data_IF_718373298889
#
_entry.id   IF_718373298889
#
_cell.length_a   1.000
_cell.length_b   1.000
_cell.length_c   1.000
_cell.angle_alpha   90.00
_cell.angle_beta   90.00
_cell.angle_gamma   90.00
#
_symmetry.space_group_name_H-M   'P 1'
#
loop_
_entity.id
_entity.type
_entity.pdbx_description
1 polymer ?
#
# COMPACT_ATOMS: atom_id res chain seq x y z
N UNK A 1 14.68 28.36 -13.36
CA UNK A 1 14.82 27.20 -13.08
C UNK A 1 13.82 26.44 -12.09
N UNK A 2 13.88 25.21 -12.47
CA UNK A 2 12.84 23.84 -11.72
C UNK A 2 12.89 23.84 -11.00
N UNK A 3 11.89 23.90 -9.44
CA UNK A 3 12.27 23.41 -8.44
C UNK A 3 12.58 21.61 -8.01
N UNK A 4 13.33 21.28 -7.45
CA UNK A 4 13.63 19.78 -7.58
C UNK A 4 12.52 19.14 -6.12
N UNK A 5 12.15 18.43 -6.76
CA UNK A 5 11.21 17.74 -5.60
C UNK A 5 11.78 16.98 -4.21
N UNK A 6 11.26 16.79 -3.35
CA UNK A 6 11.91 16.61 -2.24
C UNK A 6 11.15 15.06 -1.32
N UNK A 7 9.77 14.68 -2.23
CA UNK A 7 9.30 13.34 -1.70
C UNK A 7 8.35 13.37 -2.80
N UNK A 8 7.67 12.13 -2.56
CA UNK A 8 6.82 11.52 -3.34
C UNK A 8 5.72 11.84 -3.04
N UNK A 9 4.64 12.76 -3.77
CA UNK A 9 2.71 13.17 -3.61
C UNK A 9 1.95 12.25 -3.69
N UNK A 10 2.28 11.22 -4.20
CA UNK A 10 1.17 10.11 -4.80
C UNK A 10 1.96 8.95 -4.96
N UNK A 11 1.67 7.86 -4.22
CA UNK A 11 1.80 6.86 -5.43
C UNK A 11 0.30 5.70 -5.65
N UNK A 12 0.59 5.41 -6.70
CA UNK A 12 -0.69 5.37 -7.21
C UNK A 12 -0.53 3.19 -7.64
N UNK A 13 -1.91 2.74 -6.80
CA UNK A 13 -1.68 1.15 -7.04
C UNK A 13 -2.85 0.97 -7.98
N UNK A 14 -2.08 -0.19 -8.87
CA UNK A 14 -3.21 -0.55 -9.61
C UNK A 14 -4.35 -1.75 -9.86
N UNK A 15 -5.49 -1.73 -9.38
CA UNK A 15 -6.20 -2.27 -8.33
C UNK A 15 -7.32 -2.92 -9.62
N UNK A 16 -7.77 -4.45 -9.48
CA UNK A 16 -8.83 -4.89 -10.48
C UNK A 16 -10.04 -4.17 -9.51
N UNK A 17 -10.54 -4.46 -8.41
CA UNK A 17 -11.90 -4.05 -8.37
C UNK A 17 -11.66 -3.05 -6.90
N UNK A 18 -11.91 -2.04 -7.21
CA UNK A 18 -11.56 -0.88 -6.31
C UNK A 18 -12.38 -0.76 -4.45
N UNK A 19 -13.75 -1.37 -4.97
CA UNK A 19 -14.28 -1.60 -3.70
C UNK A 19 -13.68 -2.58 -2.82
N UNK A 20 -13.42 -3.40 -3.40
CA UNK A 20 -12.28 -4.51 -2.64
C UNK A 20 -11.25 -3.65 -2.02
N UNK A 21 -10.57 -3.21 -2.62
CA UNK A 21 -9.31 -2.50 -2.11
C UNK A 21 -9.89 -1.66 -1.25
N UNK A 22 -10.75 -0.88 -1.74
CA UNK A 22 -11.43 0.04 -0.80
C UNK A 22 -11.75 -0.45 0.39
N UNK A 23 -12.05 -1.82 0.53
CA UNK A 23 -12.52 -2.29 2.34
C UNK A 23 -10.95 -2.98 3.00
N UNK A 24 -10.25 -3.45 2.09
CA UNK A 24 -8.99 -3.68 2.57
C UNK A 24 -8.24 -2.69 3.35
N UNK A 25 -8.21 -1.09 2.03
CA UNK A 25 -7.52 -0.61 2.95
C UNK A 25 -8.03 0.05 4.42
N UNK A 26 -9.36 0.43 4.39
CA UNK A 26 -10.20 0.96 5.56
C UNK A 26 -9.77 0.09 6.25
N UNK A 27 -10.26 -1.34 6.02
CA UNK A 27 -10.14 -2.38 7.22
C UNK A 27 -8.60 -2.33 8.03
N UNK A 28 -7.85 -2.36 6.94
CA UNK A 28 -6.32 -2.79 7.56
C UNK A 28 -5.54 -1.37 8.58
N UNK A 29 -5.98 -0.26 7.40
CA UNK A 29 -5.33 0.70 7.92
C UNK A 29 -5.89 2.02 8.95
N UNK A 30 -7.41 2.16 8.27
CA UNK A 30 -8.05 2.47 9.08
C UNK A 30 -7.94 4.07 8.73
N UNK A 31 -7.23 4.55 7.74
CA UNK A 31 -7.91 5.97 7.17
C UNK A 31 -8.27 6.59 6.84
N UNK A 32 -9.03 7.50 6.96
CA UNK A 32 -9.97 8.01 6.40
C UNK A 32 -9.97 8.40 5.02
N UNK A 33 -11.01 8.06 4.20
CA UNK A 33 -11.05 8.69 2.68
C UNK A 33 -10.80 10.21 2.07
N UNK A 34 -10.00 10.18 1.34
CA UNK A 34 -9.76 11.95 1.23
C UNK A 34 -10.56 12.20 0.10
N UNK A 35 -10.67 11.18 -1.16
CA UNK A 35 -11.42 11.47 -2.32
C UNK A 35 -11.80 10.01 -2.42
N UNK A 36 -12.74 9.22 -3.01
CA UNK A 36 -13.13 8.17 -3.98
C UNK A 36 -14.37 8.62 -5.23
N UNK A 37 -14.26 7.81 -6.31
CA UNK A 37 -15.65 7.70 -6.77
C UNK A 37 -15.48 5.95 -7.49
N UNK A 38 -16.05 5.74 -8.65
CA UNK A 38 -16.51 4.43 -9.06
C UNK A 38 -14.89 4.05 -9.58
N UNK A 39 -13.89 4.60 -9.82
CA UNK A 39 -12.38 3.91 -10.33
C UNK A 39 -11.53 4.22 -9.43
N UNK A 40 -11.59 4.60 -8.73
CA UNK A 40 -10.44 5.64 -7.97
C UNK A 40 -10.60 5.61 -6.08
N UNK A 41 -9.44 5.73 -5.29
CA UNK A 41 -9.86 5.68 -4.04
C UNK A 41 -8.65 6.15 -3.33
N UNK A 42 -8.39 7.36 -2.83
CA UNK A 42 -7.48 8.05 -2.11
C UNK A 42 -7.26 8.19 -0.85
N UNK A 43 -5.99 8.16 0.11
CA UNK A 43 -6.19 7.98 1.27
C UNK A 43 -4.98 8.98 0.86
N UNK A 44 -4.83 10.35 2.56
CA UNK A 44 -3.58 10.84 3.14
C UNK A 44 -3.04 9.46 4.07
N UNK A 45 -1.63 9.27 3.29
CA UNK A 45 -1.30 8.80 4.38
C UNK A 45 0.30 9.74 4.57
N UNK A 46 0.13 10.16 5.60
CA UNK A 46 1.31 11.27 6.26
C UNK A 46 1.31 12.42 4.64
N UNK A 47 2.60 12.59 4.58
CA UNK A 47 2.82 13.12 3.65
C UNK A 47 2.71 12.81 2.29
N UNK A 48 1.81 11.39 2.39
CA UNK A 48 2.10 11.49 0.45
C UNK A 48 0.66 10.34 0.57
N UNK A 49 0.13 10.69 -0.53
CA UNK A 49 -1.39 10.28 -0.91
C UNK A 49 -1.57 8.56 -1.61
N UNK A 50 -1.73 7.56 -1.26
CA UNK A 50 -2.02 6.75 -1.89
C UNK A 50 -3.21 6.59 -2.46
N UNK A 51 -3.16 6.14 -3.61
CA UNK A 51 -4.00 6.07 -5.20
C UNK A 51 -4.69 4.64 -5.30
N UNK A 52 -5.72 4.26 -4.73
CA UNK A 52 -6.40 2.94 -5.72
C UNK A 52 -7.09 3.66 -6.83
N UNK A 53 -6.39 2.83 -7.78
CA UNK A 53 -7.17 3.29 -9.09
C UNK A 53 -7.70 1.90 -9.83
N UNK A 54 -8.36 1.89 -10.52
CA UNK A 54 -8.89 0.50 -11.10
C UNK A 54 -8.18 0.63 -12.78
N UNK A 55 -7.49 -0.57 -12.79
CA UNK A 55 -6.36 -1.28 -14.09
C UNK A 55 -7.30 -0.77 -15.12
N UNK A 56 -8.02 -0.52 -15.35
CA UNK A 56 -8.86 -0.74 -16.49
C UNK A 56 -8.52 1.58 -16.88
N UNK A 57 -8.39 1.97 -16.05
CA UNK A 57 -7.83 3.28 -16.21
C UNK A 57 -6.24 3.75 -16.07
N UNK A 58 -5.87 2.35 -16.41
CA UNK A 58 -4.34 2.62 -16.12
C UNK A 58 -3.75 3.21 -17.54
N UNK A 59 -3.91 2.89 -18.32
CA UNK A 59 -3.57 3.69 -19.37
C UNK A 59 -3.83 5.25 -19.92
N UNK A 60 -4.35 5.91 -19.32
CA UNK A 60 -4.76 7.46 -19.33
C UNK A 60 -3.89 7.43 -18.46
N UNK A 61 -2.89 7.32 -17.76
CA UNK A 61 -2.04 7.52 -16.76
C UNK A 61 -0.54 7.20 -17.24
N UNK A 62 -0.23 6.17 -17.88
CA UNK A 62 1.02 5.01 -18.22
C UNK A 62 1.17 4.28 -19.32
N UNK A 63 0.09 4.53 -20.66
CA UNK A 63 0.24 4.32 -21.77
C UNK A 63 1.55 4.66 -22.15
N UNK A 64 2.24 4.21 -23.11
CA UNK A 64 2.33 2.94 -23.27
C UNK A 64 2.93 1.96 -22.24
N UNK A 65 3.05 1.86 -21.09
CA UNK A 65 3.67 1.00 -20.47
C UNK A 65 2.13 0.47 -20.07
N UNK A 66 2.36 -1.48 -19.95
CA UNK A 66 1.62 -2.13 -19.44
C UNK A 66 1.47 -2.02 -18.01
N UNK A 67 -0.08 -2.03 -17.41
CA UNK A 67 -0.26 -2.50 -16.30
C UNK A 67 0.54 -4.25 -15.58
N UNK A 68 1.06 -4.49 -14.53
CA UNK A 68 2.09 -5.79 -14.14
C UNK A 68 0.25 -6.09 -13.49
N UNK A 69 -0.03 -7.14 -13.85
CA UNK A 69 -1.00 -8.00 -13.30
C UNK A 69 -0.70 -9.66 -12.14
N UNK A 70 0.86 -10.02 -12.01
CA UNK A 70 0.85 -10.82 -11.23
C UNK A 70 2.07 -10.57 -10.65
N UNK A 71 2.61 -10.79 -9.41
CA UNK A 71 3.43 -11.04 -8.39
C UNK A 71 3.67 -9.44 -7.98
N UNK A 72 4.66 -9.21 -7.07
CA UNK A 72 4.99 -8.02 -6.51
C UNK A 72 6.68 -7.28 -7.50
N UNK A 73 5.73 -5.85 -7.87
CA UNK A 73 7.08 -4.97 -8.40
C UNK A 73 7.43 -4.31 -7.46
N UNK A 74 6.99 -4.12 -6.41
CA UNK A 74 8.22 -2.99 -5.20
C UNK A 74 7.22 -3.35 -4.09
N UNK A 75 7.68 -2.72 -3.00
CA UNK A 75 7.52 -2.96 -1.56
C UNK A 75 7.14 -1.26 -0.65
N UNK A 76 6.13 -1.73 -0.37
CA UNK A 76 6.24 0.08 0.85
C UNK A 76 6.64 -0.35 1.81
N UNK A 77 7.40 0.32 2.95
CA UNK A 77 7.65 0.27 4.08
C UNK A 77 7.38 0.91 5.24
N UNK A 78 6.58 0.94 5.91
CA UNK A 78 6.00 1.99 6.84
C UNK A 78 6.58 1.90 8.35
N UNK A 79 7.30 2.93 8.76
CA UNK A 79 8.17 2.79 10.37
C UNK A 79 6.78 2.97 11.22
N UNK A 80 6.77 1.52 12.38
CA UNK A 80 5.99 1.94 12.79
C UNK A 80 6.54 1.76 14.32
N UNK A 81 6.39 1.63 15.56
CA UNK A 81 6.46 1.96 17.21
C UNK A 81 6.93 0.23 17.30
N UNK A 82 6.32 -0.40 17.12
CA UNK A 82 6.40 -1.96 17.57
C UNK A 82 5.36 -3.07 16.82
N UNK A 83 6.55 -3.44 16.09
CA UNK A 83 6.42 -4.15 14.61
C UNK A 83 5.61 -6.11 15.29
N UNK A 84 5.32 -6.46 16.76
CA UNK A 84 4.85 -7.44 17.29
C UNK A 84 3.77 -6.83 17.61
N UNK A 85 3.20 -5.68 18.52
CA UNK A 85 1.67 -5.19 18.28
C UNK A 85 1.06 -5.28 17.38
N UNK A 86 2.10 -4.79 16.14
CA UNK A 86 1.49 -4.26 15.29
C UNK A 86 0.37 -5.37 14.53
N UNK A 87 1.70 -6.46 14.41
CA UNK A 87 1.41 -7.71 14.08
C UNK A 87 -0.05 -8.84 14.20
N UNK A 88 -0.31 -8.44 15.60
CA UNK A 88 -1.35 -9.18 16.22
C UNK A 88 -2.80 -8.28 15.91
N UNK A 89 -2.19 -6.90 15.80
CA UNK A 89 -3.65 -6.19 15.45
C UNK A 89 -3.91 -6.42 13.76
N UNK A 90 -3.07 -6.80 13.29
CA UNK A 90 -3.20 -7.02 11.77
C UNK A 90 -3.42 -8.31 11.91
N UNK A 91 -3.31 -9.56 12.26
CA UNK A 91 -4.06 -11.10 12.18
C UNK A 91 -5.66 -11.03 12.90
N UNK A 92 -5.61 -9.76 13.83
CA UNK A 92 -6.65 -9.56 14.70
C UNK A 92 -7.61 -8.86 13.78
N UNK A 93 -7.58 -7.82 12.27
CA UNK A 93 -8.05 -7.42 11.56
C UNK A 93 -8.26 -8.21 9.98
N UNK A 94 -7.76 -9.77 10.58
CA UNK A 94 -7.75 -10.61 9.28
C UNK A 94 -6.77 -10.55 7.93
N UNK A 95 -5.57 -10.34 8.36
CA UNK A 95 -4.25 -10.47 7.39
C UNK A 95 -3.50 -11.35 7.78
N UNK A 96 -3.38 -12.04 6.73
CA UNK A 96 -2.48 -13.20 6.74
C UNK A 96 -0.97 -12.30 6.26
N UNK A 97 0.02 -12.55 7.39
CA UNK A 97 1.16 -12.16 7.08
C UNK A 97 2.40 -13.12 5.93
N UNK A 98 2.79 -12.19 5.27
CA UNK A 98 3.71 -13.35 4.54
C UNK A 98 5.17 -13.23 5.23
N UNK A 99 5.55 -12.85 5.98
CA UNK A 99 6.50 -13.31 6.85
C UNK A 99 6.81 -12.59 8.24
N UNK A 100 7.29 -12.91 9.00
CA UNK A 100 7.37 -12.22 9.96
C UNK A 100 6.49 -11.83 11.24
N UNK A 101 6.74 -11.84 12.22
CA UNK A 101 7.89 -10.53 12.92
C UNK A 101 9.06 -11.41 13.11
N UNK A 102 10.17 -10.95 12.66
CA UNK A 102 11.61 -11.23 12.59
C UNK A 102 12.49 -10.13 12.87
N UNK A 103 13.63 -10.45 13.25
CA UNK A 103 14.87 -9.75 12.73
C UNK A 103 15.70 -9.80 11.86
N UNK A 104 16.01 -8.67 11.33
CA UNK A 104 16.88 -8.76 10.37
C UNK A 104 18.39 -8.49 10.30
N UNK A 105 19.01 -9.39 9.54
CA UNK A 105 20.72 -9.28 9.64
C UNK A 105 21.18 -7.93 9.38
N UNK A 106 20.47 -7.17 8.96
CA UNK A 106 20.66 -5.72 8.61
C UNK A 106 20.30 -4.45 9.69
N UNK A 107 19.72 -5.19 10.82
CA UNK A 107 19.45 -4.47 11.77
C UNK A 107 17.85 -4.40 12.04
N UNK A 108 16.80 -3.90 11.07
CA UNK A 108 15.19 -3.68 11.83
C UNK A 108 14.85 -5.07 11.93
N UNK A 109 13.70 -5.05 12.90
CA UNK A 109 12.66 -5.68 13.00
C UNK A 109 11.57 -5.54 11.73
N UNK A 110 10.87 -6.30 11.11
CA UNK A 110 10.02 -6.10 10.24
C UNK A 110 8.91 -7.65 10.33
N UNK A 111 7.77 -7.15 9.87
CA UNK A 111 6.69 -8.18 9.13
C UNK A 111 6.59 -7.58 7.79
N UNK A 112 5.84 -8.44 6.85
CA UNK A 112 5.11 -8.11 5.89
C UNK A 112 3.49 -8.86 5.29
N UNK A 113 3.06 -8.08 4.50
CA UNK A 113 1.52 -8.79 4.32
C UNK A 113 1.73 -8.25 2.58
N UNK A 114 0.88 -8.59 1.72
CA UNK A 114 0.12 -8.19 1.09
C UNK A 114 -1.66 -7.65 0.91
N UNK A 115 -1.82 -6.76 -0.23
CA UNK A 115 -3.24 -6.35 0.05
C UNK A 115 -3.80 -7.58 -0.95
N UNK A 116 -5.42 -7.58 -1.64
CA UNK A 116 -5.84 -8.06 -2.47
C UNK A 116 -5.24 -8.47 -3.72
N UNK A 117 -4.81 -7.41 -4.05
CA UNK A 117 -3.95 -7.22 -5.49
C UNK A 117 -2.61 -7.12 -5.62
N UNK A 118 -1.85 -7.95 -4.45
CA UNK A 118 -0.53 -8.46 -4.70
C UNK A 118 0.52 -7.27 -4.14
N UNK A 119 -0.10 -6.28 -3.56
CA UNK A 119 0.81 -5.14 -3.48
C UNK A 119 1.32 -5.52 -1.71
N UNK A 120 2.62 -5.60 -2.20
CA UNK A 120 3.46 -5.97 -1.07
C UNK A 120 3.77 -4.76 0.05
N UNK A 121 3.44 -5.07 1.28
CA UNK A 121 3.64 -3.38 2.42
C UNK A 121 4.39 -4.35 3.73
N UNK A 122 5.77 -3.59 3.92
CA UNK A 122 6.56 -3.67 5.15
C UNK A 122 6.24 -2.93 6.49
N UNK A 123 6.14 -3.61 7.48
CA UNK A 123 6.52 -2.88 8.73
C UNK A 123 7.48 -2.92 9.49
N UNK A 124 8.21 -1.87 9.98
CA UNK A 124 9.45 -1.87 10.53
C UNK A 124 9.62 -0.88 11.78
N UNK A 125 10.71 -1.70 12.67
CA UNK A 125 11.18 -0.55 13.47
C UNK A 125 12.38 -1.09 13.76
#
# INVERSE_FOLDING_TARGET
>A
MAGWPTGVAAVTLFVEDVAVAKEFYERVFGLPVHYADDVSAVYAFGGTLINLLARSEAAELIDPAPVGTSGARMQLTVAVEDVDALCAELTGRGVTLLNGPMDRPWGPRTAAFSDPDGHVWEIAH
#
